data_IF_701409119065
#
_entry.id   IF_701409119065
#
_cell.length_a   1.000
_cell.length_b   1.000
_cell.length_c   1.000
_cell.angle_alpha   90.00
_cell.angle_beta   90.00
_cell.angle_gamma   90.00
#
_symmetry.space_group_name_H-M   'P 1'
#
loop_
_entity.id
_entity.type
_entity.pdbx_description
1 polymer ?
#
# COMPACT_ATOMS: atom_id res chain seq x y z
N UNK A 1 -16.78 -8.48 -29.09
CA UNK A 1 -16.64 -7.34 -28.05
C UNK A 1 -16.95 -7.52 -26.50
N UNK A 2 -15.84 -7.62 -25.59
CA UNK A 2 -16.09 -8.44 -24.41
C UNK A 2 -16.36 -7.11 -23.52
N UNK A 3 -17.26 -6.81 -22.99
CA UNK A 3 -17.41 -5.91 -21.84
C UNK A 3 -16.75 -6.23 -20.46
N UNK A 4 -15.30 -5.71 -20.57
CA UNK A 4 -14.51 -5.45 -19.24
C UNK A 4 -15.01 -4.65 -18.22
N UNK A 5 -16.17 -4.13 -17.94
CA UNK A 5 -17.16 -3.31 -17.44
C UNK A 5 -17.01 -3.85 -15.84
N UNK A 6 -16.33 -4.95 -15.50
CA UNK A 6 -16.07 -5.81 -14.63
C UNK A 6 -14.32 -5.26 -13.87
N UNK A 7 -13.83 -4.87 -14.70
CA UNK A 7 -11.82 -4.62 -14.36
C UNK A 7 -12.11 -3.01 -13.93
N UNK A 8 -13.04 -2.44 -15.13
CA UNK A 8 -13.93 -0.79 -14.16
C UNK A 8 -14.23 -0.71 -12.79
N UNK A 9 -14.81 -1.60 -12.25
CA UNK A 9 -15.81 -1.90 -10.83
C UNK A 9 -14.89 -2.05 -9.78
N UNK A 10 -13.71 -2.62 -10.31
CA UNK A 10 -12.52 -3.58 -9.64
C UNK A 10 -11.57 -2.78 -9.24
N UNK A 11 -11.44 -1.59 -10.33
CA UNK A 11 -10.50 -0.42 -10.32
C UNK A 11 -10.90 0.36 -9.17
N UNK A 12 -11.98 0.96 -9.62
CA UNK A 12 -12.80 1.95 -8.92
C UNK A 12 -12.92 1.14 -7.16
N UNK A 13 -13.33 0.24 -6.65
CA UNK A 13 -13.26 -0.40 -5.46
C UNK A 13 -11.72 -0.58 -4.48
N UNK A 14 -10.70 -0.40 -5.87
CA UNK A 14 -9.93 -0.53 -5.10
C UNK A 14 -9.19 1.00 -4.98
N UNK A 15 -9.27 1.73 -5.75
CA UNK A 15 -9.23 3.29 -5.41
C UNK A 15 -9.99 3.94 -4.24
N UNK A 16 -11.01 3.20 -4.01
CA UNK A 16 -11.70 3.58 -2.84
C UNK A 16 -11.53 3.24 -1.32
N UNK A 17 -11.04 1.69 -1.47
CA UNK A 17 -10.03 1.29 -0.73
C UNK A 17 -8.96 1.88 -0.33
N UNK A 18 -8.07 2.39 -1.46
CA UNK A 18 -6.43 2.78 -0.83
C UNK A 18 -6.37 4.43 -0.42
N UNK A 19 -8.17 4.92 -0.90
CA UNK A 19 -8.34 6.17 0.18
C UNK A 19 -8.82 6.27 1.35
N UNK A 20 -9.46 5.20 1.72
CA UNK A 20 -10.00 4.53 3.27
C UNK A 20 -8.50 4.44 3.74
N UNK A 21 -7.57 3.61 3.35
CA UNK A 21 -6.38 2.69 3.69
C UNK A 21 -5.54 4.54 4.28
N UNK A 22 -5.08 5.57 2.90
CA UNK A 22 -4.28 6.76 2.72
C UNK A 22 -5.28 7.22 3.84
N UNK A 23 -6.26 7.57 4.36
CA UNK A 23 -7.01 8.51 5.01
C UNK A 23 -6.15 7.95 6.91
N UNK A 24 -6.21 6.90 6.88
CA UNK A 24 -5.26 6.49 8.53
C UNK A 24 -4.44 7.14 8.90
N UNK A 25 -3.54 7.47 7.63
CA UNK A 25 -2.22 8.62 8.13
C UNK A 25 -2.40 10.19 8.17
N UNK A 26 -4.04 10.04 8.35
CA UNK A 26 -4.35 11.67 8.99
C UNK A 26 -4.56 11.72 10.35
N UNK A 27 -5.40 10.42 10.55
CA UNK A 27 -6.35 9.95 11.82
C UNK A 27 -5.29 10.54 13.04
N UNK A 28 -4.37 10.28 13.58
CA UNK A 28 -3.22 10.88 14.79
C UNK A 28 -3.47 12.75 14.75
N UNK A 29 -3.01 13.08 13.39
CA UNK A 29 -3.15 14.45 13.60
C UNK A 29 -5.02 14.92 13.58
N UNK A 30 -5.33 14.12 13.16
CA UNK A 30 -7.16 14.63 13.18
C UNK A 30 -7.24 15.02 14.40
N UNK A 31 -7.61 13.91 15.03
CA UNK A 31 -7.20 13.31 16.83
C UNK A 31 -7.16 14.85 17.64
N UNK A 32 -5.52 14.94 17.15
CA UNK A 32 -5.18 16.33 18.36
C UNK A 32 -5.76 17.45 18.06
N UNK A 33 -6.19 17.72 16.39
CA UNK A 33 -7.02 18.78 16.46
C UNK A 33 -7.92 19.12 16.36
N UNK A 34 -9.39 18.37 16.53
CA UNK A 34 -10.35 18.05 17.20
C UNK A 34 -10.49 17.98 18.51
N UNK A 35 -9.53 17.58 18.74
CA UNK A 35 -9.38 17.67 20.47
C UNK A 35 -9.25 18.99 21.25
N UNK A 36 -7.84 19.79 20.33
CA UNK A 36 -7.61 21.14 20.65
C UNK A 36 -8.64 22.08 20.78
N UNK A 37 -9.69 21.81 19.24
CA UNK A 37 -10.47 22.83 18.63
C UNK A 37 -11.77 22.66 20.15
N UNK A 38 -11.68 21.31 20.16
CA UNK A 38 -12.91 21.21 21.32
C UNK A 38 -12.73 22.05 22.19
N UNK A 39 -11.25 22.19 23.49
CA UNK A 39 -10.91 22.55 24.52
C UNK A 39 -10.79 24.00 24.09
N UNK A 40 -10.14 24.78 22.75
CA UNK A 40 -10.68 25.99 22.33
C UNK A 40 -11.48 26.72 22.70
N UNK A 41 -12.54 26.03 22.53
CA UNK A 41 -13.62 26.69 21.94
C UNK A 41 -14.35 26.79 23.23
N UNK A 42 -14.29 25.41 24.38
CA UNK A 42 -14.58 25.79 25.58
C UNK A 42 -13.53 26.80 26.30
N UNK A 43 -12.91 26.87 25.94
CA UNK A 43 -11.83 28.46 26.60
C UNK A 43 -12.42 29.85 25.93
N UNK A 44 -12.74 29.98 25.04
CA UNK A 44 -13.54 30.77 24.73
C UNK A 44 -14.78 31.19 25.04
N UNK A 45 -15.64 30.41 25.05
CA UNK A 45 -16.91 30.31 26.06
C UNK A 45 -16.85 31.04 27.44
N UNK A 46 -15.61 30.37 28.20
CA UNK A 46 -15.34 30.87 29.17
C UNK A 46 -14.64 32.04 29.16
N UNK A 47 -14.10 32.94 28.19
CA UNK A 47 -13.85 34.44 28.17
C UNK A 47 -14.47 35.16 28.35
N UNK A 48 -16.13 35.39 28.18
CA UNK A 48 -16.99 35.83 28.00
C UNK A 48 -17.73 35.56 30.10
N UNK A 49 -17.23 35.00 30.93
CA UNK A 49 -17.82 34.57 32.20
C UNK A 49 -16.73 35.17 33.08
N UNK A 50 -16.93 35.92 33.99
CA UNK A 50 -16.41 36.93 34.76
C UNK A 50 -15.43 35.86 36.25
N UNK A 51 -14.65 35.65 36.72
CA UNK A 51 -14.26 34.85 37.81
C UNK A 51 -13.56 33.46 37.33
N UNK A 52 -13.26 32.89 35.79
CA UNK A 52 -12.84 32.01 35.54
C UNK A 52 -11.31 31.65 35.35
N UNK A 53 -10.47 32.35 35.62
CA UNK A 53 -9.04 32.70 35.51
C UNK A 53 -8.25 31.98 35.57
N UNK A 54 -8.15 31.10 36.77
CA UNK A 54 -7.62 29.31 36.88
C UNK A 54 -8.00 28.69 35.74
N UNK A 55 -9.22 28.25 35.27
CA UNK A 55 -9.96 27.45 34.40
C UNK A 55 -9.17 27.39 33.17
N UNK A 56 -9.47 28.88 32.43
CA UNK A 56 -8.81 29.48 31.63
C UNK A 56 -7.58 29.45 30.95
N UNK A 57 -6.55 29.35 32.24
CA UNK A 57 -5.32 29.39 32.33
C UNK A 57 -4.98 27.84 31.73
N UNK A 58 -5.54 26.71 32.37
CA UNK A 58 -5.57 25.33 32.27
C UNK A 58 -5.80 24.87 31.03
N UNK A 59 -6.73 25.30 30.77
CA UNK A 59 -7.48 24.86 29.05
C UNK A 59 -6.42 25.62 28.01
N UNK A 60 -5.76 26.56 28.48
CA UNK A 60 -4.33 26.65 27.41
C UNK A 60 -3.48 26.41 27.52
N UNK A 61 -3.16 25.70 28.51
CA UNK A 61 -2.12 25.25 29.13
C UNK A 61 -2.17 23.40 28.23
N UNK A 62 -3.41 22.91 28.41
CA UNK A 62 -3.68 21.77 27.83
C UNK A 62 -3.95 21.67 26.38
N UNK A 63 -3.85 22.81 25.89
CA UNK A 63 -4.25 22.97 24.65
C UNK A 63 -3.28 23.18 23.63
N UNK A 64 -2.13 23.90 24.39
CA UNK A 64 -0.72 23.97 24.14
C UNK A 64 -0.20 22.81 24.06
N UNK A 65 -0.23 21.72 25.66
CA UNK A 65 0.11 20.45 25.45
C UNK A 65 -0.06 19.33 24.43
N UNK A 66 -1.34 19.25 24.13
CA UNK A 66 -2.07 18.46 23.60
C UNK A 66 -1.27 19.10 21.70
N UNK A 67 -0.91 19.96 21.37
CA UNK A 67 -0.46 20.85 20.20
C UNK A 67 1.07 20.39 20.09
N UNK A 68 1.65 20.23 21.46
CA UNK A 68 3.18 19.82 21.27
C UNK A 68 2.87 18.23 20.93
N UNK A 69 2.32 17.32 21.52
CA UNK A 69 2.00 15.58 21.29
C UNK A 69 2.63 15.37 19.82
N UNK A 70 2.51 15.68 18.66
CA UNK A 70 3.26 15.73 17.44
C UNK A 70 4.68 15.99 17.41
N UNK A 71 4.93 16.74 18.57
CA UNK A 71 6.09 17.21 18.25
C UNK A 71 7.57 16.53 19.60
N UNK A 72 6.88 15.36 20.52
CA UNK A 72 7.21 14.55 21.34
C UNK A 72 7.53 13.69 20.65
N UNK A 73 9.26 13.22 20.59
CA UNK A 73 10.36 12.14 19.79
C UNK A 73 9.27 10.70 20.13
N UNK A 74 9.03 10.27 21.56
CA UNK A 74 8.37 9.19 21.36
C UNK A 74 6.88 8.66 20.71
N UNK A 75 6.54 9.95 20.63
CA UNK A 75 4.70 10.26 19.80
C UNK A 75 5.03 9.39 18.39
N UNK A 76 6.10 10.55 17.51
CA UNK A 76 6.94 10.75 16.59
C UNK A 76 7.09 9.47 16.23
N UNK A 77 7.79 8.77 16.70
CA UNK A 77 8.27 7.03 16.77
C UNK A 77 6.94 6.11 16.07
N UNK A 78 5.95 6.51 17.48
CA UNK A 78 4.81 6.10 16.77
C UNK A 78 4.05 6.14 15.58
N UNK A 79 4.00 7.36 15.54
CA UNK A 79 3.32 7.88 13.87
C UNK A 79 4.16 7.08 13.07
N UNK A 80 5.54 7.07 12.66
CA UNK A 80 6.62 6.16 12.22
C UNK A 80 6.29 4.73 12.28
N UNK A 81 6.03 3.93 13.13
CA UNK A 81 5.55 2.92 13.37
C UNK A 81 4.44 2.53 12.44
N UNK A 82 3.10 3.65 13.15
CA UNK A 82 1.85 3.67 12.18
C UNK A 82 1.70 3.45 10.52
N UNK A 83 2.65 4.93 10.01
CA UNK A 83 3.05 4.92 8.76
C UNK A 83 3.27 3.64 8.17
N UNK A 84 4.69 2.70 8.89
CA UNK A 84 5.02 1.71 8.30
C UNK A 84 3.70 0.30 7.98
N UNK A 85 2.79 0.59 8.80
CA UNK A 85 1.46 -0.28 8.85
C UNK A 85 0.88 0.01 7.75
N UNK A 86 0.57 1.07 7.73
CA UNK A 86 -0.59 1.89 6.61
C UNK A 86 0.21 1.58 5.24
N UNK A 87 1.40 1.06 5.04
CA UNK A 87 2.37 0.79 3.98
C UNK A 87 1.57 -0.88 3.55
N UNK A 88 1.80 -1.39 4.87
CA UNK A 88 1.60 -2.99 4.94
C UNK A 88 0.09 -3.32 4.52
N UNK A 89 -1.00 -2.43 4.66
CA UNK A 89 -2.19 -2.21 4.49
C UNK A 89 -2.32 -1.66 3.27
N UNK A 90 -1.93 -1.20 2.41
CA UNK A 90 -1.70 -0.42 0.80
C UNK A 90 -1.10 -1.70 0.08
N UNK A 91 0.28 -2.62 0.18
CA UNK A 91 0.41 -3.75 -0.57
C UNK A 91 -0.23 -4.76 -0.20
N UNK A 92 -1.29 -4.99 0.85
CA UNK A 92 -2.16 -5.72 0.95
C UNK A 92 -3.55 -5.87 0.22
N UNK A 93 -3.89 -4.77 0.00
CA UNK A 93 -4.93 -4.33 -0.92
C UNK A 93 -4.82 -4.65 -2.14
N UNK A 94 -3.36 -3.96 -2.93
CA UNK A 94 -2.74 -4.56 -3.98
C UNK A 94 -2.93 -5.89 -4.54
N UNK A 95 -2.25 -6.80 -3.40
CA UNK A 95 -2.20 -7.90 -3.60
C UNK A 95 -3.80 -8.87 -3.55
N UNK A 96 -4.42 -8.25 -2.56
CA UNK A 96 -6.34 -8.80 -2.81
C UNK A 96 -7.18 -8.09 -4.59
N UNK A 97 -6.48 -6.72 -4.37
CA UNK A 97 -6.95 -6.25 -5.96
C UNK A 97 -6.07 -7.19 -7.00
N UNK A 98 -5.35 -7.79 -7.27
CA UNK A 98 -4.75 -8.63 -8.57
C UNK A 98 -5.23 -9.89 -8.23
N UNK A 99 -5.39 -10.87 -7.27
CA UNK A 99 -6.29 -11.81 -7.47
C UNK A 99 -7.49 -11.46 -7.53
N UNK A 100 -8.69 -10.59 -7.19
CA UNK A 100 -9.59 -10.20 -7.74
C UNK A 100 -10.13 -10.34 -9.14
N UNK A 101 -8.95 -9.39 -10.19
CA UNK A 101 -8.94 -9.30 -11.20
C UNK A 101 -8.54 -10.88 -12.01
N UNK A 102 -7.40 -11.80 -11.30
CA UNK A 102 -7.27 -13.18 -11.42
C UNK A 102 -8.98 -13.81 -12.06
N UNK A 103 -9.92 -13.92 -10.68
CA UNK A 103 -10.66 -14.52 -10.28
C UNK A 103 -11.62 -13.57 -11.34
N UNK A 104 -11.90 -12.46 -11.83
CA UNK A 104 -12.55 -11.70 -12.66
C UNK A 104 -12.61 -12.35 -14.23
N UNK A 105 -11.23 -12.22 -14.95
CA UNK A 105 -10.60 -12.86 -15.87
C UNK A 105 -10.85 -14.15 -15.83
N UNK A 106 -10.76 -14.92 -14.89
CA UNK A 106 -10.89 -16.65 -14.93
C UNK A 106 -12.89 -16.79 -14.90
N UNK A 107 -13.72 -15.87 -14.75
CA UNK A 107 -15.04 -15.92 -14.66
C UNK A 107 -15.66 -15.68 -15.56
N UNK A 108 -14.84 -14.78 -16.45
CA UNK A 108 -15.63 -13.75 -17.63
C UNK A 108 -15.04 -14.22 -19.03
N UNK A 109 -13.31 -14.51 -18.77
CA UNK A 109 -12.40 -14.29 -20.17
C UNK A 109 -11.82 -15.15 -19.97
N UNK A 110 -11.81 -16.31 -19.28
CA UNK A 110 -10.34 -17.24 -19.33
C UNK A 110 -9.58 -17.48 -19.88
N UNK A 111 -10.00 -17.30 -21.40
CA UNK A 111 -8.87 -17.20 -22.84
C UNK A 111 -7.23 -16.48 -22.54
N UNK A 112 -8.00 -15.23 -22.04
CA UNK A 112 -7.25 -14.27 -21.36
C UNK A 112 -5.92 -15.06 -21.17
N UNK A 113 -5.78 -15.78 -20.38
CA UNK A 113 -4.81 -16.61 -19.92
C UNK A 113 -3.93 -17.21 -20.75
N UNK A 114 -2.61 -17.24 -20.83
CA UNK A 114 -1.41 -18.06 -21.65
C UNK A 114 -1.16 -18.98 -20.47
N UNK A 115 -1.48 -20.22 -20.48
CA UNK A 115 -1.05 -21.33 -19.99
C UNK A 115 0.35 -22.41 -20.82
N UNK A 116 0.77 -21.16 -21.97
CA UNK A 116 1.70 -21.95 -22.47
C UNK A 116 2.69 -21.18 -22.00
N UNK A 117 3.56 -21.68 -21.47
CA UNK A 117 4.90 -21.48 -21.03
C UNK A 117 5.89 -21.77 -21.96
N UNK A 118 6.59 -20.74 -22.68
CA UNK A 118 7.97 -20.76 -23.57
C UNK A 118 8.44 -22.50 -24.35
N UNK A 119 7.59 -22.49 -24.89
CA UNK A 119 7.52 -24.10 -25.45
C UNK A 119 7.23 -25.03 -24.99
N UNK A 120 6.40 -25.23 -23.73
CA UNK A 120 6.67 -26.42 -23.02
C UNK A 120 4.48 -26.85 -22.97
N UNK A 121 4.54 -28.10 -22.90
CA UNK A 121 3.13 -28.58 -22.60
C UNK A 121 1.95 -27.77 -21.96
N UNK A 122 0.78 -27.32 -22.12
CA UNK A 122 0.31 -26.80 -21.73
C UNK A 122 -0.04 -27.25 -19.91
N UNK A 123 0.07 -25.90 -18.82
CA UNK A 123 -0.01 -26.22 -17.86
C UNK A 123 -1.18 -26.97 -17.30
N UNK A 124 -1.07 -28.16 -16.70
CA UNK A 124 -2.47 -29.04 -16.35
C UNK A 124 -2.66 -27.95 -14.95
N UNK A 125 -3.73 -27.85 -14.87
CA UNK A 125 -4.62 -26.69 -13.59
C UNK A 125 -5.15 -27.92 -12.94
N UNK A 126 -4.58 -28.66 -11.83
CA UNK A 126 -4.87 -29.36 -10.81
C UNK A 126 -5.52 -28.29 -9.82
N UNK A 127 -6.81 -28.68 -9.10
CA UNK A 127 -7.13 -28.30 -8.06
C UNK A 127 -7.94 -29.46 -7.16
N UNK A 128 -7.98 -29.18 -5.63
CA UNK A 128 -8.86 -30.37 -4.91
C UNK A 128 -9.87 -30.33 -4.90
N UNK A 129 -11.17 -31.11 -5.15
CA UNK A 129 -12.25 -31.39 -5.42
C UNK A 129 -12.92 -30.89 -4.11
N UNK A 130 -12.26 -31.05 -3.19
CA UNK A 130 -12.85 -29.99 -1.70
C UNK A 130 -13.54 -28.89 -2.02
N UNK A 131 -12.72 -28.53 -2.96
CA UNK A 131 -12.91 -26.96 -3.48
C UNK A 131 -14.22 -26.51 -4.40
N UNK A 132 -14.79 -27.61 -4.85
CA UNK A 132 -15.90 -27.63 -5.46
C UNK A 132 -17.18 -27.83 -4.27
N UNK A 133 -18.00 -26.96 -4.83
CA UNK A 133 -19.33 -26.29 -3.94
C UNK A 133 -20.12 -25.93 -5.09
N UNK A 134 -21.43 -25.67 -4.98
CA UNK A 134 -22.37 -25.10 -5.82
C UNK A 134 -22.52 -23.31 -6.08
N UNK A 135 -20.89 -22.62 -5.12
CA UNK A 135 -20.77 -20.89 -5.56
C UNK A 135 -19.25 -21.34 -6.42
N UNK A 136 -18.24 -22.94 -6.42
CA UNK A 136 -16.99 -22.08 -7.04
C UNK A 136 -17.05 -21.97 -8.01
N UNK A 137 -16.61 -20.84 -8.23
CA UNK A 137 -16.60 -20.78 -10.02
C UNK A 137 -14.98 -20.73 -10.72
N UNK A 138 -14.95 -20.89 -11.81
CA UNK A 138 -13.77 -20.96 -12.72
C UNK A 138 -12.24 -19.84 -12.16
N UNK A 139 -12.86 -18.74 -11.77
CA UNK A 139 -12.08 -17.69 -11.50
C UNK A 139 -11.62 -17.70 -10.08
N UNK A 140 -12.50 -18.25 -9.25
CA UNK A 140 -12.63 -18.99 -7.80
C UNK A 140 -11.18 -20.04 -7.91
N UNK A 141 -11.19 -21.17 -8.81
CA UNK A 141 -10.30 -21.87 -9.05
C UNK A 141 -9.06 -21.89 -9.39
N UNK A 142 -9.04 -20.93 -10.24
CA UNK A 142 -7.90 -19.95 -10.91
C UNK A 142 -7.11 -19.14 -9.93
N UNK A 143 -7.50 -18.35 -8.80
CA UNK A 143 -7.61 -17.14 -7.89
C UNK A 143 -6.52 -18.27 -7.24
N UNK A 144 -6.96 -19.44 -6.71
CA UNK A 144 -6.81 -20.57 -5.15
C UNK A 144 -5.43 -20.91 -6.27
N UNK A 145 -5.24 -21.40 -7.29
CA UNK A 145 -4.18 -22.17 -7.93
C UNK A 145 -3.25 -20.67 -8.32
N UNK A 146 -3.46 -19.61 -8.56
CA UNK A 146 -2.21 -18.88 -8.71
C UNK A 146 -1.21 -18.22 -7.04
N UNK A 147 -2.58 -18.28 -6.12
CA UNK A 147 -1.91 -18.49 -5.01
C UNK A 147 -1.35 -19.20 -4.62
N UNK A 148 -2.30 -20.24 -4.96
CA UNK A 148 -1.75 -21.16 -3.20
C UNK A 148 -0.84 -22.37 -4.00
N UNK A 149 -0.84 -22.25 -5.28
CA UNK A 149 -0.10 -23.81 -5.87
C UNK A 149 1.32 -23.31 -6.91
N UNK A 150 1.03 -22.47 -7.51
CA UNK A 150 1.76 -21.39 -8.43
C UNK A 150 2.90 -20.36 -7.86
N UNK A 151 3.90 -21.44 -7.10
CA UNK A 151 4.78 -20.76 -6.12
C UNK A 151 5.86 -19.58 -6.65
N UNK A 152 5.36 -19.14 -7.97
CA UNK A 152 5.85 -18.67 -8.75
C UNK A 152 5.22 -17.01 -8.68
N UNK A 153 4.06 -17.11 -8.58
CA UNK A 153 3.04 -15.86 -8.44
C UNK A 153 3.08 -15.04 -6.87
N UNK A 154 3.52 -14.13 -6.48
CA UNK A 154 3.50 -13.48 -5.54
C UNK A 154 3.35 -11.78 -5.34
N UNK A 155 2.18 -11.40 -5.69
CA UNK A 155 1.00 -10.15 -5.78
C UNK A 155 1.56 -8.97 -4.39
N UNK A 156 2.53 -9.33 -4.22
CA UNK A 156 3.07 -8.51 -2.65
C UNK A 156 4.55 -7.59 -3.44
N UNK A 157 5.01 -8.80 -4.57
CA UNK A 157 6.46 -8.66 -5.21
C UNK A 157 5.83 -7.71 -6.86
N UNK A 158 6.76 -6.57 -7.18
CA UNK A 158 6.22 -5.53 -8.46
C UNK A 158 7.12 -6.86 -9.47
N UNK A 159 8.67 -7.42 -9.26
CA UNK A 159 8.91 -8.48 -10.09
C UNK A 159 8.16 -9.66 -10.52
N UNK A 160 7.44 -10.03 -9.34
CA UNK A 160 6.50 -11.23 -9.67
C UNK A 160 4.89 -10.81 -10.66
N UNK A 161 4.74 -9.71 -10.21
CA UNK A 161 3.27 -8.81 -10.77
C UNK A 161 3.94 -8.69 -11.79
N UNK A 162 4.60 -7.76 -12.79
CA UNK A 162 5.54 -7.69 -13.95
C UNK A 162 5.92 -8.96 -14.76
N UNK A 163 6.09 -10.29 -14.54
CA UNK A 163 6.33 -11.68 -14.72
C UNK A 163 5.27 -12.32 -14.92
N UNK A 164 4.01 -12.03 -14.37
CA UNK A 164 2.93 -12.66 -14.10
C UNK A 164 1.92 -12.02 -15.20
N UNK A 165 1.69 -9.96 -15.49
CA UNK A 165 0.91 -10.08 -16.32
C UNK A 165 1.76 -10.37 -18.06
N UNK A 166 3.10 -10.44 -17.82
CA UNK A 166 4.13 -10.73 -19.13
C UNK A 166 3.94 -12.25 -20.01
N UNK A 167 4.23 -12.93 -18.56
CA UNK A 167 4.07 -14.64 -19.12
C UNK A 167 2.64 -15.04 -19.17
N UNK A 168 1.51 -15.02 -18.28
CA UNK A 168 0.12 -15.30 -17.72
C UNK A 168 -0.89 -14.73 -18.91
N UNK A 169 -0.40 -13.27 -18.91
CA UNK A 169 -1.74 -12.14 -19.32
C UNK A 169 -1.32 -12.00 -20.96
N UNK A 170 -0.03 -11.93 -21.19
CA UNK A 170 0.92 -10.89 -22.56
C UNK A 170 0.72 -9.75 -22.52
N UNK A 171 0.41 -9.20 -21.09
CA UNK A 171 0.83 -7.59 -21.65
C UNK A 171 1.86 -7.46 -20.88
N UNK A 172 2.72 -6.82 -21.21
CA UNK A 172 3.89 -5.75 -20.76
C UNK A 172 3.24 -4.46 -20.30
N UNK A 173 3.54 -4.52 -18.68
CA UNK A 173 2.99 -3.07 -18.19
C UNK A 173 4.51 -2.28 -17.97
N UNK A 174 3.47 -1.19 -17.97
CA UNK A 174 4.41 0.26 -18.45
C UNK A 174 4.74 1.21 -16.95
N UNK A 175 5.59 0.44 -16.60
CA UNK A 175 5.87 1.22 -15.28
C UNK A 175 6.83 2.56 -14.56
N UNK A 176 8.12 2.33 -14.98
CA UNK A 176 9.08 2.82 -15.00
C UNK A 176 9.03 4.35 -14.17
N UNK A 177 8.10 4.96 -14.66
CA UNK A 177 8.21 6.21 -14.14
C UNK A 177 7.43 6.11 -12.29
N UNK A 178 7.27 5.12 -12.24
CA UNK A 178 6.56 4.82 -10.74
C UNK A 178 7.54 3.55 -9.88
N UNK A 179 8.66 2.79 -10.68
CA UNK A 179 8.78 1.86 -10.34
C UNK A 179 9.47 1.63 -9.39
N UNK A 180 10.19 2.63 -9.07
CA UNK A 180 11.36 2.54 -7.72
C UNK A 180 10.23 3.01 -5.99
N UNK A 181 8.95 3.48 -5.99
CA UNK A 181 8.42 4.00 -5.59
C UNK A 181 7.05 2.34 -4.96
N UNK A 182 7.36 1.89 -6.23
CA UNK A 182 6.68 0.36 -5.98
C UNK A 182 7.65 -0.76 -5.51
N UNK A 183 8.77 -0.72 -6.07
CA UNK A 183 9.95 -1.39 -4.98
C UNK A 183 10.31 -0.81 -3.72
N UNK A 184 10.31 0.08 -3.62
CA UNK A 184 9.77 0.69 -2.26
C UNK A 184 8.99 0.34 -1.27
N UNK A 185 7.35 0.52 -1.35
CA UNK A 185 6.50 0.20 -1.16
C UNK A 185 6.92 -1.54 -0.70
N UNK A 186 6.78 -2.13 -1.79
CA UNK A 186 7.22 -3.77 -1.41
C UNK A 186 8.18 -4.14 -0.39
N UNK A 187 9.21 -3.72 -0.18
CA UNK A 187 10.80 -3.93 0.57
C UNK A 187 10.23 -3.24 2.26
N UNK A 188 9.44 -2.29 1.92
CA UNK A 188 9.13 -1.20 3.19
C UNK A 188 8.16 -2.22 3.74
N UNK A 189 7.01 -3.01 2.93
CA UNK A 189 6.31 -3.82 3.75
C UNK A 189 7.17 -5.31 4.93
N UNK A 190 7.77 -5.61 3.43
CA UNK A 190 8.35 -7.10 3.99
C UNK A 190 9.09 -6.63 5.17
N UNK A 191 10.09 -5.61 5.37
CA UNK A 191 10.92 -5.38 6.59
C UNK A 191 10.31 -4.89 7.34
N UNK A 192 8.70 -4.25 7.28
CA UNK A 192 7.92 -3.97 8.34
C UNK A 192 7.56 -5.38 9.06
N UNK A 193 6.57 -6.50 8.23
CA UNK A 193 6.12 -7.28 8.56
C UNK A 193 7.30 -8.34 9.22
N UNK A 194 8.36 -8.64 8.27
CA UNK A 194 9.28 -9.83 9.39
C UNK A 194 10.19 -9.46 9.60
N UNK A 195 10.54 -7.95 9.70
CA UNK A 195 11.97 -7.57 10.93
C UNK A 195 11.38 -6.33 11.89
N UNK A 196 10.14 -6.75 11.72
CA UNK A 196 10.15 -5.39 13.34
C UNK A 196 10.31 -3.91 12.52
N UNK A 197 10.35 -3.64 11.29
CA UNK A 197 10.69 -1.79 10.87
C UNK A 197 12.50 -2.03 10.96
N UNK A 198 12.90 -2.87 11.37
CA UNK A 198 14.35 -2.86 11.17
C UNK A 198 15.47 -3.19 9.95
N UNK A 199 15.55 -2.01 9.19
CA UNK A 199 16.22 -2.17 8.68
C UNK A 199 17.39 -3.41 8.32
N UNK A 200 17.02 -4.41 7.46
CA UNK A 200 18.59 -5.63 7.11
C UNK A 200 18.81 -5.21 5.75
N UNK A 201 19.85 -6.07 5.39
CA UNK A 201 20.52 -6.12 4.43
C UNK A 201 19.54 -6.17 2.28
N UNK A 202 18.56 -7.32 2.92
CA UNK A 202 17.51 -7.93 2.33
C UNK A 202 16.76 -6.55 1.72
N UNK A 203 16.41 -5.51 2.45
CA UNK A 203 15.63 -4.20 2.14
C UNK A 203 17.02 -3.64 1.54
N UNK A 204 17.84 -3.35 2.27
CA UNK A 204 18.54 -2.40 1.04
C UNK A 204 19.23 -3.04 -0.41
N UNK A 205 19.25 -4.27 -0.49
CA UNK A 205 19.42 -4.77 -1.66
C UNK A 205 18.28 -4.66 -2.72
N UNK A 206 16.85 -4.78 -2.27
CA UNK A 206 15.73 -4.68 -2.64
C UNK A 206 15.64 -3.06 -3.32
N UNK A 207 16.21 -2.26 -2.81
CA UNK A 207 15.71 -0.80 -3.07
C UNK A 207 17.28 -0.29 -3.27
N UNK A 208 18.69 -1.11 -3.96
CA UNK A 208 19.93 -0.76 -4.29
C UNK A 208 19.93 -0.20 -5.41
N UNK A 209 18.89 0.29 -6.66
CA UNK A 209 18.74 0.07 -8.05
C UNK A 209 17.99 1.17 -8.56
N UNK A 210 17.49 1.70 -6.83
CA UNK A 210 16.46 2.83 -7.24
C UNK A 210 16.57 3.97 -6.56
N UNK A 211 16.28 5.33 -6.82
CA UNK A 211 16.43 6.58 -6.23
C UNK A 211 16.89 6.62 -4.43
N UNK A 212 15.52 5.29 -3.62
CA UNK A 212 15.83 5.64 -2.56
C UNK A 212 16.57 5.36 -1.44
N UNK A 213 18.10 4.46 -2.73
CA UNK A 213 19.24 4.12 -1.52
C UNK A 213 20.27 5.23 -1.43
N UNK A 214 20.44 6.53 -1.48
CA UNK A 214 21.42 7.49 -2.18
C UNK A 214 20.14 8.90 -1.42
N UNK A 215 19.00 8.77 -0.29
CA UNK A 215 18.34 9.29 0.35
C UNK A 215 19.17 9.61 1.42
N UNK A 216 19.33 11.06 1.84
CA UNK A 216 20.26 11.29 2.96
C UNK A 216 19.10 11.60 4.19
N UNK A 217 19.51 11.94 5.21
CA UNK A 217 18.99 12.95 6.11
C UNK A 217 20.15 13.41 6.89
N UNK A 218 19.60 14.73 7.37
CA UNK A 218 20.90 15.19 8.23
C UNK A 218 20.27 15.39 9.84
N UNK A 219 21.12 15.15 10.55
CA UNK A 219 20.60 14.78 12.15
C UNK A 219 20.99 16.27 12.94
N UNK A 220 20.52 16.26 14.32
CA UNK A 220 20.30 17.64 15.15
C UNK A 220 21.77 18.63 15.02
N UNK A 221 22.69 18.05 14.45
CA UNK A 221 23.81 18.93 14.71
C UNK A 221 24.42 18.59 13.08
N UNK A 222 23.39 18.67 12.27
CA UNK A 222 23.80 19.24 10.86
C UNK A 222 24.38 17.82 9.72
N UNK A 223 24.66 17.17 10.31
CA UNK A 223 25.99 15.34 9.93
C UNK A 223 25.03 15.26 9.16
N UNK A 224 25.07 14.51 7.75
CA UNK A 224 24.52 13.97 6.31
C UNK A 224 24.71 12.50 6.59
N UNK A 225 23.80 11.17 6.79
CA UNK A 225 23.87 10.36 6.99
C UNK A 225 22.83 9.60 5.93
N UNK A 226 23.37 8.38 4.88
CA UNK A 226 22.21 7.19 4.37
C UNK A 226 20.87 7.42 5.22
N UNK A 227 19.26 8.07 4.86
CA UNK A 227 18.52 7.61 5.32
C UNK A 227 18.19 6.10 5.83
N UNK A 228 18.37 5.65 4.99
CA UNK A 228 18.26 3.95 5.13
C UNK A 228 19.47 3.48 5.60
N UNK A 229 19.92 2.44 6.79
CA UNK A 229 21.25 2.01 7.39
C UNK A 229 20.60 0.42 7.67
N UNK A 230 21.50 -0.26 7.68
CA UNK A 230 21.15 -1.76 8.83
C UNK A 230 20.59 -1.54 10.09
N UNK A 231 20.12 -2.14 10.67
CA UNK A 231 19.89 -1.70 12.31
C UNK A 231 19.30 -0.94 12.32
N UNK A 232 18.74 0.37 11.67
CA UNK A 232 17.89 1.73 11.68
C UNK A 232 16.78 0.86 11.78
N UNK A 233 15.27 1.62 12.83
CA UNK A 233 14.28 1.36 12.28
C UNK A 233 13.92 2.24 10.98
N UNK A 234 13.04 1.49 10.24
CA UNK A 234 12.52 2.16 8.83
C UNK A 234 11.23 3.57 9.12
N UNK A 235 11.77 4.77 8.33
CA UNK A 235 11.38 6.01 8.53
C UNK A 235 9.92 6.07 7.26
N UNK A 236 8.90 6.28 7.64
CA UNK A 236 8.06 6.45 6.59
C UNK A 236 7.44 7.99 6.61
N UNK A 237 7.78 8.64 5.73
CA UNK A 237 6.92 10.30 6.23
C UNK A 237 5.45 10.04 5.50
N UNK A 238 4.57 11.03 5.97
CA UNK A 238 3.34 11.15 5.25
C UNK A 238 3.75 11.17 3.55
N UNK A 239 4.35 11.71 2.92
CA UNK A 239 5.05 12.40 1.99
C UNK A 239 4.93 11.17 0.91
N UNK A 240 5.71 9.84 1.79
CA UNK A 240 6.43 9.06 1.14
C UNK A 240 5.04 8.09 1.03
N UNK A 241 3.69 7.74 1.68
CA UNK A 241 2.94 7.44 1.71
C UNK A 241 1.59 7.96 0.43
N UNK A 242 1.58 9.12 0.31
CA UNK A 242 1.11 9.51 -0.58
C UNK A 242 1.66 9.21 -2.39
N UNK A 243 3.10 9.00 -2.35
CA UNK A 243 3.79 8.50 -3.52
C UNK A 243 3.42 7.16 -3.67
N UNK A 244 3.19 6.45 -2.48
CA UNK A 244 2.73 5.42 -2.58
C UNK A 244 1.35 4.65 -3.14
N UNK A 245 0.61 5.37 -2.59
CA UNK A 245 -0.63 5.87 -3.09
C UNK A 245 -0.94 5.81 -4.24
N UNK A 246 -0.02 6.99 -4.92
CA UNK A 246 -0.06 7.26 -6.83
C UNK A 246 0.44 6.15 -7.28
N UNK A 247 1.26 5.87 -6.91
CA UNK A 247 1.99 4.75 -7.61
C UNK A 247 1.29 3.28 -7.89
N UNK A 248 0.45 2.78 -6.71
CA UNK A 248 -0.14 1.36 -6.97
C UNK A 248 -1.68 1.73 -7.73
N UNK A 249 -2.27 3.11 -7.69
CA UNK A 249 -3.01 3.67 -8.49
C UNK A 249 -2.53 3.57 -9.81
N UNK A 250 -1.85 4.38 -10.17
CA UNK A 250 -1.28 4.02 -11.75
C UNK A 250 -0.65 2.80 -12.01
N UNK A 251 -0.46 1.73 -11.26
CA UNK A 251 0.39 0.44 -12.01
C UNK A 251 -1.42 -0.21 -11.92
N UNK A 252 -2.68 -0.35 -11.21
CA UNK A 252 -3.84 -0.77 -11.15
C UNK A 252 -4.57 -0.15 -12.28
N UNK A 253 -4.54 0.78 -12.96
CA UNK A 253 -4.65 1.56 -14.30
C UNK A 253 -3.90 0.83 -15.36
N UNK A 254 -2.90 0.89 -14.80
CA UNK A 254 -1.94 0.40 -16.42
C UNK A 254 -2.45 -1.16 -16.57
N UNK A 255 -2.71 -1.80 -15.75
CA UNK A 255 -3.19 -3.31 -15.68
C UNK A 255 -4.25 -3.04 -16.42
N UNK A 256 -5.46 -2.19 -16.18
CA UNK A 256 -6.64 -1.67 -16.83
C UNK A 256 -6.78 -1.54 -18.09
N UNK A 257 -5.93 -0.75 -18.56
CA UNK A 257 -5.39 -0.42 -19.77
C UNK A 257 -5.37 -1.14 -20.67
N UNK A 258 -3.97 -2.06 -20.13
CA UNK A 258 -3.49 -3.13 -21.00
C UNK A 258 -4.31 -4.25 -21.03
N UNK A 259 -4.83 -5.01 -20.17
CA UNK A 259 -5.99 -5.45 -20.18
C UNK A 259 -7.53 -5.18 -21.30
N UNK A 260 -7.63 -4.37 -21.45
CA UNK A 260 -8.67 -3.77 -22.55
C UNK A 260 -8.60 -3.47 -23.52
N UNK A 261 -6.91 -2.91 -23.76
CA UNK A 261 -6.66 -2.47 -25.27
C UNK A 261 -6.13 -3.37 -25.57
N UNK A 262 -5.91 -4.68 -25.83
CA UNK A 262 -5.02 -5.86 -26.21
C UNK A 262 -6.46 -6.76 -26.62
N UNK A 263 -7.49 -6.10 -26.22
CA UNK A 263 -9.06 -6.74 -26.58
C UNK A 263 -9.92 -5.88 -27.53
N UNK A 264 -9.60 -4.86 -27.80
CA UNK A 264 -10.23 -3.68 -28.58
C UNK A 264 -9.63 -3.65 -30.06
N UNK A 265 -7.94 -3.68 -30.43
CA UNK A 265 -7.76 -4.58 -30.83
C UNK A 265 -8.18 -5.70 -32.09
#
# INVERSE_FOLDING_TARGET
>A
MYKLGYIDKLEASFQERLSQIFNLSHLPLNIINITSDSLGSISKSLEEISGFNSSKIKIRNQVSSIRSIGKNKDIQRQFEVFNSQIVVLMVGALEAQFYDVVKAIGDHNPELFNFESNGSKPKVITFEATLLDERTSVGEIMRHYFKERDGDVNFQDIQSIVRFFSERLLCDLEIDDYRDVLIFATAARNVTVHNNQIIDQRFLNQIRDTAYVDLEVEDENGLKSKKYTTGRMLNISSNDIGEIKEALLSLVSEVGVKIKGDYES
#
